data_IF_804073723276
#
_entry.id   IF_804073723276
#
_cell.length_a   1.000
_cell.length_b   1.000
_cell.length_c   1.000
_cell.angle_alpha   90.00
_cell.angle_beta   90.00
_cell.angle_gamma   90.00
#
_symmetry.space_group_name_H-M   'P 1'
#
loop_
_entity.id
_entity.type
_entity.pdbx_description
1 polymer ?
#
# COMPACT_ATOMS: atom_id res chain seq x y z
N UNK A 1 -2.91 29.24 -7.65
CA UNK A 1 -4.22 29.60 -7.84
C UNK A 1 -4.99 28.02 -7.89
N UNK A 2 -4.14 26.70 -8.31
CA UNK A 2 -5.18 25.70 -8.46
C UNK A 2 -4.99 24.77 -7.17
N UNK A 3 -4.12 25.17 -5.68
CA UNK A 3 -4.03 24.91 -4.26
C UNK A 3 -5.42 25.05 -3.77
N UNK A 4 -5.56 26.41 -3.92
CA UNK A 4 -6.59 26.64 -3.80
C UNK A 4 -8.12 26.41 -4.33
N UNK A 5 -8.29 25.62 -5.20
CA UNK A 5 -9.59 25.11 -5.72
C UNK A 5 -9.63 23.45 -5.41
N UNK A 6 -8.50 23.00 -5.06
CA UNK A 6 -8.23 21.62 -4.78
C UNK A 6 -8.83 21.80 -2.81
N UNK A 7 -8.53 22.65 -2.52
CA UNK A 7 -8.95 22.69 -1.05
C UNK A 7 -10.49 23.23 -0.91
N UNK A 8 -10.95 23.91 -1.92
CA UNK A 8 -12.73 23.80 -1.73
C UNK A 8 -13.17 23.00 -1.76
N UNK A 9 -12.69 22.60 -3.09
CA UNK A 9 -13.03 21.25 -3.56
C UNK A 9 -13.26 19.76 -2.62
N UNK A 10 -11.69 19.73 -1.55
CA UNK A 10 -12.08 19.01 -0.47
C UNK A 10 -12.94 19.65 0.34
N UNK A 11 -13.04 20.63 0.85
CA UNK A 11 -14.36 21.12 1.83
C UNK A 11 -15.59 20.42 1.57
N UNK A 12 -15.51 20.65 0.08
CA UNK A 12 -17.32 20.11 -0.56
C UNK A 12 -17.26 18.85 -0.51
N UNK A 13 -16.37 18.11 -0.49
CA UNK A 13 -16.23 16.23 -0.79
C UNK A 13 -16.54 16.29 0.90
N UNK A 14 -15.59 17.07 1.96
CA UNK A 14 -16.10 16.45 3.13
C UNK A 14 -17.09 16.82 3.84
N UNK A 15 -18.13 17.78 3.56
CA UNK A 15 -19.29 17.56 3.52
C UNK A 15 -20.63 17.07 3.21
N UNK A 16 -20.27 16.45 1.82
CA UNK A 16 -20.47 15.78 1.27
C UNK A 16 -20.95 14.51 1.50
N UNK A 17 -19.65 14.00 2.03
CA UNK A 17 -19.61 12.61 1.93
C UNK A 17 -18.43 12.65 3.44
N UNK A 18 -18.49 12.64 4.49
CA UNK A 18 -17.77 12.77 6.09
C UNK A 18 -17.31 11.30 6.12
N UNK A 19 -17.82 10.42 5.92
CA UNK A 19 -17.76 8.83 6.12
C UNK A 19 -16.39 8.52 4.88
N UNK A 20 -16.30 9.28 4.15
CA UNK A 20 -14.77 9.09 2.92
C UNK A 20 -13.56 9.44 3.89
N UNK A 21 -13.72 10.60 4.76
CA UNK A 21 -12.39 11.18 5.65
C UNK A 21 -12.48 10.47 7.01
N UNK A 22 -13.37 10.14 7.50
CA UNK A 22 -13.56 9.73 8.96
C UNK A 22 -13.02 8.02 8.80
N UNK A 23 -13.70 7.34 8.27
CA UNK A 23 -13.69 6.07 7.91
C UNK A 23 -12.85 5.27 7.44
N UNK A 24 -12.71 5.83 6.09
CA UNK A 24 -11.72 5.05 4.98
C UNK A 24 -10.41 5.77 5.58
N UNK A 25 -9.88 4.22 5.74
CA UNK A 25 -8.36 4.74 5.72
C UNK A 25 -7.45 3.53 4.95
N UNK A 26 -6.30 4.63 4.30
CA UNK A 26 -5.02 3.96 3.78
C UNK A 26 -3.75 3.12 4.21
N UNK A 27 -3.76 1.86 4.10
CA UNK A 27 -2.66 1.24 4.49
C UNK A 27 -0.83 1.56 3.95
N UNK A 28 -0.94 2.41 3.00
CA UNK A 28 0.22 2.79 2.33
C UNK A 28 0.52 4.53 2.70
N UNK A 29 1.88 5.02 2.32
CA UNK A 29 2.18 6.08 1.79
C UNK A 29 2.30 6.98 3.15
N UNK A 30 2.29 6.32 4.12
CA UNK A 30 2.52 7.52 5.52
C UNK A 30 3.74 7.96 5.47
N UNK A 31 4.38 7.97 5.26
CA UNK A 31 6.11 8.53 5.51
C UNK A 31 6.37 9.15 3.99
N UNK A 32 6.44 10.61 3.71
CA UNK A 32 6.82 11.14 2.77
C UNK A 32 8.05 11.58 2.32
N UNK A 33 8.81 11.51 1.91
CA UNK A 33 10.41 11.69 1.33
C UNK A 33 10.87 12.76 0.36
N UNK A 34 11.42 13.23 0.31
CA UNK A 34 11.85 14.69 -0.61
C UNK A 34 13.11 13.59 -1.03
N UNK A 35 13.27 13.35 -2.20
CA UNK A 35 13.96 12.57 -3.07
C UNK A 35 14.04 11.27 -2.54
N UNK A 36 15.42 10.16 -2.61
CA UNK A 36 15.67 8.99 -2.81
C UNK A 36 17.02 8.69 -2.18
N UNK A 37 17.33 9.28 -1.45
CA UNK A 37 18.73 9.29 -0.98
C UNK A 37 19.17 10.43 0.51
N UNK A 38 18.09 11.11 0.94
CA UNK A 38 18.82 12.40 1.24
C UNK A 38 18.14 12.76 2.96
N UNK A 39 16.70 11.92 3.41
CA UNK A 39 16.32 12.02 4.37
C UNK A 39 16.27 11.14 5.25
N UNK A 40 16.70 11.11 6.62
CA UNK A 40 16.65 10.08 7.98
C UNK A 40 15.28 9.76 7.97
N UNK A 41 14.32 10.59 7.33
CA UNK A 41 12.86 9.66 7.33
C UNK A 41 12.89 8.13 6.23
N UNK A 42 13.75 8.23 5.61
CA UNK A 42 14.01 7.16 5.13
C UNK A 42 14.30 5.87 5.89
N UNK A 43 14.84 6.10 7.24
CA UNK A 43 15.51 5.04 7.63
C UNK A 43 14.17 4.37 8.83
N UNK A 44 12.74 5.81 9.08
CA UNK A 44 11.83 5.18 9.81
C UNK A 44 11.03 4.04 9.67
N UNK A 45 10.74 3.96 8.33
CA UNK A 45 10.06 2.41 7.51
C UNK A 45 10.86 1.07 8.36
N UNK A 46 12.10 1.31 8.13
CA UNK A 46 12.80 0.18 8.73
C UNK A 46 12.75 0.03 9.90
N UNK A 47 13.16 0.98 11.04
CA UNK A 47 13.36 0.67 12.51
C UNK A 47 12.43 0.46 12.82
N UNK A 48 11.10 1.20 12.22
CA UNK A 48 9.50 0.55 12.35
C UNK A 48 9.33 -1.22 12.17
N UNK A 49 9.61 -1.48 11.21
CA UNK A 49 9.99 -2.76 10.32
C UNK A 49 10.94 -3.97 11.76
N UNK A 50 12.14 -3.52 11.73
CA UNK A 50 12.76 -4.06 12.82
C UNK A 50 11.96 -4.25 14.55
N UNK A 51 11.31 -3.25 14.44
CA UNK A 51 10.25 -3.23 15.74
C UNK A 51 9.25 -4.29 15.95
N UNK A 52 8.77 -4.23 14.81
CA UNK A 52 7.26 -5.14 14.35
C UNK A 52 8.05 -6.68 14.56
N UNK A 53 8.72 -7.21 13.10
CA UNK A 53 9.10 -8.54 12.90
C UNK A 53 9.91 -9.11 13.52
N UNK A 54 11.36 -8.57 14.25
CA UNK A 54 11.80 -9.37 14.61
C UNK A 54 11.93 -10.07 15.75
N UNK A 55 11.17 -9.19 16.75
CA UNK A 55 9.91 -9.56 18.04
C UNK A 55 9.29 -10.66 17.68
N UNK A 56 8.60 -10.70 16.94
CA UNK A 56 7.32 -11.53 16.17
C UNK A 56 8.77 -12.70 15.67
N UNK A 57 9.38 -12.95 14.94
CA UNK A 57 10.14 -13.48 14.58
C UNK A 57 10.77 -14.79 15.74
N UNK A 58 11.04 -14.15 17.02
CA UNK A 58 11.59 -14.89 17.63
C UNK A 58 10.08 -15.46 18.85
N UNK A 59 9.33 -14.82 18.99
CA UNK A 59 8.25 -15.68 19.93
C UNK A 59 7.66 -16.53 18.85
N UNK A 60 7.82 -16.51 17.95
CA UNK A 60 7.17 -17.60 16.72
C UNK A 60 8.13 -18.91 16.77
N UNK A 61 9.25 -18.12 16.84
CA UNK A 61 10.67 -19.55 16.92
C UNK A 61 10.26 -20.11 18.21
N UNK A 62 10.06 -19.89 19.22
CA UNK A 62 9.80 -20.28 20.41
C UNK A 62 8.44 -21.06 20.54
N UNK A 63 7.20 -20.68 19.69
CA UNK A 63 5.85 -21.50 19.75
C UNK A 63 6.48 -22.36 18.66
N UNK A 64 7.43 -22.55 17.59
CA UNK A 64 7.74 -23.53 16.43
C UNK A 64 8.44 -24.79 17.94
N UNK A 65 9.33 -24.17 18.35
CA UNK A 65 9.97 -24.98 18.63
C UNK A 65 9.34 -25.62 20.04
N UNK A 66 8.75 -25.14 20.50
CA UNK A 66 7.97 -25.86 21.85
C UNK A 66 6.58 -26.87 21.26
N UNK A 67 6.12 -26.70 20.02
CA UNK A 67 4.98 -27.25 19.65
C UNK A 67 5.48 -28.35 18.17
N UNK A 68 6.94 -28.32 17.79
CA UNK A 68 7.52 -29.31 16.73
C UNK A 68 8.69 -29.86 17.86
N UNK A 69 8.44 -30.36 18.91
CA UNK A 69 9.58 -31.30 19.66
C UNK A 69 10.65 -31.80 19.32
N UNK A 70 10.69 -31.84 18.01
CA UNK A 70 11.78 -32.45 17.17
C UNK A 70 12.28 -31.21 16.02
N UNK A 71 11.84 -30.27 15.78
CA UNK A 71 12.76 -29.07 15.29
C UNK A 71 13.72 -28.33 15.96
N UNK A 72 14.69 -28.66 14.85
CA UNK A 72 16.35 -28.22 15.10
C UNK A 72 15.96 -26.60 14.74
N UNK A 73 16.54 -26.07 15.90
CA UNK A 73 16.52 -24.65 15.67
C UNK A 73 16.80 -23.64 14.62
N UNK A 74 17.46 -23.91 13.64
CA UNK A 74 17.36 -23.55 12.44
C UNK A 74 16.13 -23.39 11.57
N UNK A 75 15.57 -24.89 12.07
CA UNK A 75 13.99 -25.24 11.19
C UNK A 75 13.01 -24.09 11.85
N UNK A 76 12.77 -24.10 13.09
CA UNK A 76 12.10 -23.44 13.83
C UNK A 76 12.14 -22.05 13.27
N UNK A 77 13.29 -21.12 13.37
CA UNK A 77 13.61 -19.76 12.89
C UNK A 77 13.22 -19.60 11.25
N UNK A 78 13.09 -20.80 10.67
CA UNK A 78 12.78 -20.47 8.86
C UNK A 78 11.10 -20.55 8.81
N UNK A 79 10.75 -21.61 10.04
CA UNK A 79 9.63 -21.58 10.28
C UNK A 79 8.46 -20.41 10.25
N UNK A 80 9.14 -19.69 11.79
CA UNK A 80 8.74 -18.50 12.16
C UNK A 80 8.67 -17.38 10.87
N UNK A 81 9.86 -17.70 10.52
CA UNK A 81 10.15 -16.41 9.26
C UNK A 81 9.05 -16.46 7.83
N UNK A 82 9.10 -18.02 7.24
CA UNK A 82 8.13 -17.87 6.40
C UNK A 82 6.89 -17.85 6.85
N UNK A 83 6.43 -18.01 8.41
CA UNK A 83 4.78 -17.59 8.60
C UNK A 83 4.48 -16.07 8.45
N UNK A 84 5.52 -14.88 8.64
CA UNK A 84 5.44 -13.58 8.44
C UNK A 84 5.58 -13.57 7.05
N UNK A 85 6.37 -13.92 6.12
CA UNK A 85 6.17 -13.83 5.11
C UNK A 85 5.12 -13.97 4.36
N UNK A 86 4.49 -15.16 4.52
CA UNK A 86 3.13 -15.82 3.84
C UNK A 86 2.29 -14.93 4.28
N UNK A 87 2.14 -14.71 5.69
CA UNK A 87 1.00 -13.49 5.82
C UNK A 87 1.18 -12.06 5.50
N UNK A 88 2.50 -11.47 5.21
CA UNK A 88 2.92 -10.36 4.48
C UNK A 88 1.94 -10.75 3.04
N UNK A 89 2.60 -11.79 2.37
CA UNK A 89 2.01 -12.05 0.79
C UNK A 89 0.55 -11.98 0.67
N UNK A 90 -0.41 -11.89 1.99
CA UNK A 90 -1.82 -12.33 1.94
C UNK A 90 -2.24 -11.16 2.24
N UNK A 91 -1.90 -9.79 2.95
CA UNK A 91 -2.11 -8.79 3.14
C UNK A 91 -1.41 -7.67 2.05
N UNK A 92 -0.34 -7.84 1.46
CA UNK A 92 0.05 -7.09 0.36
C UNK A 92 -1.07 -7.12 -0.98
N UNK A 93 -1.77 -7.83 -1.31
CA UNK A 93 -2.83 -8.06 -2.29
C UNK A 93 -3.81 -6.85 -2.07
N UNK A 94 -4.25 -6.90 -0.98
CA UNK A 94 -4.95 -5.96 -0.49
C UNK A 94 -4.73 -4.45 -0.19
N UNK A 95 -3.55 -4.03 -0.22
CA UNK A 95 -2.91 -2.84 -0.12
C UNK A 95 -2.68 -2.12 -1.49
N UNK A 96 -2.23 -3.33 -2.18
CA UNK A 96 -2.03 -2.87 -3.72
C UNK A 96 -3.16 -2.68 -4.36
N UNK A 97 -4.12 -3.38 -4.18
CA UNK A 97 -5.72 -3.14 -4.78
C UNK A 97 -5.78 -1.73 -3.83
N UNK A 98 -6.26 -1.43 -2.82
CA UNK A 98 -6.24 0.12 -2.40
C UNK A 98 -5.80 0.96 -3.65
N UNK A 99 -4.21 0.91 -3.36
CA UNK A 99 -2.76 1.90 -4.76
C UNK A 99 -3.48 1.47 -5.87
N UNK A 100 -3.61 0.86 -6.67
CA UNK A 100 -4.75 0.60 -8.07
C UNK A 100 -5.56 1.65 -8.22
N UNK A 101 -7.03 2.01 -6.98
CA UNK A 101 -7.89 2.82 -7.25
C UNK A 101 -7.75 3.82 -6.58
N UNK A 102 -6.38 4.26 -6.41
CA UNK A 102 -6.53 5.43 -5.27
C UNK A 102 -4.72 6.46 -6.21
N UNK A 103 -4.43 5.89 -6.78
CA UNK A 103 -3.11 6.47 -7.07
C UNK A 103 -2.58 5.49 -8.58
N UNK A 104 -2.53 6.30 -9.32
CA UNK A 104 -1.79 5.95 -10.55
C UNK A 104 -0.05 5.25 -10.29
N UNK A 105 0.64 6.52 -9.69
CA UNK A 105 1.71 6.79 -10.01
C UNK A 105 2.76 5.37 -9.17
N UNK A 106 1.86 5.70 -7.60
CA UNK A 106 2.18 4.62 -6.94
C UNK A 106 1.94 2.98 -7.57
N UNK A 107 1.11 2.49 -7.71
CA UNK A 107 0.82 1.82 -8.56
C UNK A 107 1.42 0.74 -9.34
N UNK A 108 2.06 2.04 -10.47
CA UNK A 108 3.27 1.41 -11.35
C UNK A 108 4.76 0.91 -10.56
N UNK A 109 5.25 2.12 -9.33
CA UNK A 109 6.08 1.35 -8.62
C UNK A 109 6.05 -0.04 -8.12
N UNK A 110 4.38 -0.32 -7.25
CA UNK A 110 4.70 -1.13 -6.41
C UNK A 110 4.07 -2.36 -6.77
N UNK A 111 3.30 -2.85 -8.12
CA UNK A 111 2.59 -3.48 -9.06
C UNK A 111 3.22 -5.10 -8.64
N UNK A 112 4.23 -5.10 -9.27
CA UNK A 112 5.06 -6.19 -9.43
C UNK A 112 5.63 -6.98 -7.62
N UNK A 113 5.14 -6.26 -6.64
CA UNK A 113 5.54 -6.83 -5.25
C UNK A 113 5.22 -7.87 -4.79
N UNK A 114 4.14 -8.34 -5.04
CA UNK A 114 3.80 -9.75 -5.05
C UNK A 114 4.50 -10.83 -5.43
N UNK A 115 4.67 -10.54 -6.97
CA UNK A 115 5.84 -11.39 -7.32
C UNK A 115 6.78 -11.42 -6.78
N UNK A 116 7.66 -10.21 -6.19
CA UNK A 116 9.38 -10.44 -5.34
C UNK A 116 8.97 -11.03 -4.25
N UNK A 117 8.12 -10.50 -3.56
CA UNK A 117 7.80 -11.48 -2.14
C UNK A 117 7.49 -13.05 -2.77
N UNK A 118 7.20 -13.50 -3.71
CA UNK A 118 6.67 -15.66 -3.89
C UNK A 118 8.45 -15.98 -4.41
N UNK A 119 8.78 -14.65 -4.77
CA UNK A 119 10.47 -15.18 -5.30
C UNK A 119 11.30 -14.83 -4.23
N UNK A 120 10.97 -14.42 -3.03
CA UNK A 120 11.84 -14.40 -1.27
C UNK A 120 11.09 -15.54 -0.78
N UNK A 121 9.83 -15.96 -0.82
CA UNK A 121 9.35 -17.52 -0.22
C UNK A 121 9.93 -18.27 -0.52
N UNK A 122 9.85 -18.80 -2.22
CA UNK A 122 10.18 -19.86 -2.40
C UNK A 122 11.88 -20.29 -2.66
N UNK A 123 12.74 -19.01 -2.48
CA UNK A 123 14.29 -19.04 -2.25
C UNK A 123 14.37 -19.86 -0.51
N UNK A 124 13.19 -19.27 0.12
CA UNK A 124 13.29 -19.02 1.72
C UNK A 124 13.27 -20.80 2.36
N UNK A 125 12.03 -21.45 1.63
CA UNK A 125 11.78 -22.70 1.07
C UNK A 125 12.64 -23.59 0.81
N UNK A 126 13.38 -23.47 -0.13
CA UNK A 126 14.76 -23.82 -0.75
C UNK A 126 15.67 -23.88 0.11
N UNK A 127 15.85 -22.30 0.66
CA UNK A 127 17.12 -22.92 2.19
C UNK A 127 16.73 -23.47 2.85
N UNK A 128 15.52 -23.83 3.63
CA UNK A 128 15.31 -25.19 4.35
C UNK A 128 14.56 -26.16 3.76
N UNK A 129 14.35 -26.76 2.58
CA UNK A 129 14.92 -28.32 2.36
C UNK A 129 16.23 -28.16 1.99
N UNK A 130 17.44 -27.67 1.21
CA UNK A 130 18.64 -27.61 0.69
C UNK A 130 20.02 -27.17 1.61
N UNK A 131 19.50 -25.63 1.52
CA UNK A 131 20.61 -25.58 1.96
C UNK A 131 21.31 -25.00 3.59
N UNK A 132 19.96 -25.36 4.35
CA UNK A 132 19.76 -25.07 5.70
C UNK A 132 20.97 -23.75 6.56
N UNK A 133 20.85 -22.71 5.71
CA UNK A 133 22.01 -21.49 6.19
C UNK A 133 21.23 -20.33 6.69
N UNK A 134 21.15 -20.26 7.77
CA UNK A 134 20.81 -19.28 8.48
C UNK A 134 20.98 -17.73 8.68
N UNK A 135 22.08 -17.47 8.04
CA UNK A 135 22.42 -16.37 7.33
C UNK A 135 21.40 -16.24 6.26
N UNK A 136 21.23 -17.10 5.35
CA UNK A 136 20.64 -16.74 4.28
C UNK A 136 19.17 -16.67 4.62
N UNK A 137 18.37 -17.25 5.68
CA UNK A 137 16.91 -16.69 6.37
C UNK A 137 17.26 -15.03 7.08
N UNK A 138 18.29 -14.83 7.09
CA UNK A 138 17.65 -13.28 7.60
C UNK A 138 18.37 -12.55 6.37
N UNK A 139 18.77 -12.42 5.75
CA UNK A 139 18.85 -11.79 4.24
C UNK A 139 17.58 -11.80 3.42
N UNK A 140 16.95 -13.26 3.17
CA UNK A 140 15.92 -13.05 2.50
C UNK A 140 15.02 -12.79 3.74
N UNK A 141 14.77 -13.08 5.02
CA UNK A 141 14.05 -12.19 5.67
C UNK A 141 14.07 -10.54 5.51
N UNK A 142 15.04 -9.84 5.53
CA UNK A 142 15.21 -8.91 5.19
C UNK A 142 14.52 -8.10 3.78
N UNK A 143 14.84 -8.72 2.57
CA UNK A 143 14.05 -8.81 1.49
C UNK A 143 12.67 -8.99 1.83
N UNK A 144 12.29 -10.05 2.16
CA UNK A 144 10.79 -9.94 2.67
C UNK A 144 9.94 -8.95 2.87
N UNK A 145 10.69 -8.77 4.30
CA UNK A 145 9.77 -7.10 4.81
C UNK A 145 10.22 -5.92 3.90
N UNK A 146 11.66 -5.92 3.36
CA UNK A 146 11.64 -4.64 2.15
C UNK A 146 10.62 -4.42 1.58
N UNK A 147 10.25 -5.73 0.69
CA UNK A 147 9.40 -5.68 -0.54
C UNK A 147 7.65 -6.06 0.45
N UNK A 148 7.77 -6.06 1.06
CA UNK A 148 6.28 -6.67 2.23
C UNK A 148 5.85 -5.18 3.10
N UNK A 149 6.38 -4.82 3.27
CA UNK A 149 6.58 -3.70 4.03
C UNK A 149 6.91 -2.34 4.00
N UNK A 150 8.35 -2.12 3.87
CA UNK A 150 8.95 -1.06 4.40
C UNK A 150 8.71 -0.06 2.45
N UNK A 151 8.27 -0.98 1.28
CA UNK A 151 8.08 0.18 0.25
C UNK A 151 6.48 0.68 0.45
N UNK A 152 5.82 0.11 0.83
CA UNK A 152 4.26 0.38 1.16
C UNK A 152 4.12 1.84 1.82
N UNK A 153 4.75 1.47 3.27
CA UNK A 153 5.33 2.39 4.24
C UNK A 153 5.28 4.11 3.68
N UNK A 154 6.55 3.84 2.90
CA UNK A 154 7.23 5.23 2.55
C UNK A 154 7.31 5.30 1.26
N UNK A 155 6.61 6.69 0.57
CA UNK A 155 6.67 7.25 -1.14
C UNK A 155 7.55 8.69 -0.78
N UNK A 156 8.31 8.48 -1.79
CA UNK A 156 9.91 9.19 -1.89
C UNK A 156 9.48 9.82 -3.54
N UNK A 157 10.67 10.81 -3.84
CA UNK A 157 10.36 11.69 -5.22
C UNK A 157 9.85 12.58 -4.33
N UNK A 158 9.08 13.34 -4.20
CA UNK A 158 8.24 15.01 -3.64
C UNK A 158 9.55 15.92 -4.23
N UNK A 159 9.06 16.92 -4.62
CA UNK A 159 9.65 18.10 -5.22
C UNK A 159 10.13 18.87 -4.26
N UNK A 160 11.11 19.51 -3.82
CA UNK A 160 11.94 19.95 -2.82
C UNK A 160 10.59 21.08 -2.49
N UNK A 161 10.43 21.99 -3.63
CA UNK A 161 9.33 23.41 -3.24
C UNK A 161 7.94 22.54 -2.60
N UNK A 162 7.55 21.36 -2.65
CA UNK A 162 6.85 20.80 -2.42
C UNK A 162 6.27 21.19 -0.64
N UNK A 163 5.15 21.32 -0.23
CA UNK A 163 4.96 21.93 0.81
C UNK A 163 3.58 20.41 1.92
N UNK A 164 3.89 20.80 3.26
CA UNK A 164 2.83 19.55 3.74
C UNK A 164 1.55 19.73 3.80
N UNK A 165 1.27 20.74 2.75
CA UNK A 165 -0.54 21.06 3.16
C UNK A 165 -0.85 20.48 1.46
N UNK A 166 0.17 20.62 0.65
CA UNK A 166 -0.34 19.78 -0.90
C UNK A 166 0.05 18.29 -0.12
N UNK A 167 1.09 17.74 0.21
CA UNK A 167 1.01 16.47 0.40
C UNK A 167 -0.34 16.05 1.36
N UNK A 168 -0.72 16.70 2.40
CA UNK A 168 -2.05 16.63 2.91
C UNK A 168 -3.09 16.42 2.11
N UNK A 169 -3.45 17.50 1.13
CA UNK A 169 -4.34 16.98 0.11
C UNK A 169 -4.29 15.78 -0.78
N UNK A 170 -2.84 16.10 -1.20
CA UNK A 170 -3.08 14.59 -2.21
C UNK A 170 -3.29 13.37 -1.31
N UNK A 171 -3.29 13.12 0.22
CA UNK A 171 -3.25 11.77 0.58
C UNK A 171 -4.94 11.86 1.08
N UNK A 172 -5.71 13.09 1.39
CA UNK A 172 -7.20 13.34 1.24
C UNK A 172 -7.76 13.24 0.17
N UNK A 173 -7.00 13.52 -1.29
CA UNK A 173 -8.04 12.86 -2.34
C UNK A 173 -8.01 11.56 -2.79
N UNK A 174 -6.67 10.62 -2.22
CA UNK A 174 -6.59 9.38 -2.38
C UNK A 174 -7.52 8.70 -1.56
N UNK A 175 -7.58 9.15 -0.28
CA UNK A 175 -8.93 8.33 0.30
C UNK A 175 -9.77 8.47 -0.20
N UNK A 176 -10.36 9.44 -0.62
CA UNK A 176 -11.88 9.77 -1.08
C UNK A 176 -11.88 8.97 -2.83
N UNK A 177 -11.04 8.77 -3.17
CA UNK A 177 -10.78 8.08 -4.50
C UNK A 177 -11.02 6.73 -4.34
N UNK A 178 -10.01 6.53 -2.86
CA UNK A 178 -10.64 4.64 -2.89
C UNK A 178 -11.79 4.71 -2.31
N UNK A 179 -12.62 5.33 -1.42
CA UNK A 179 -13.74 5.29 -1.01
C UNK A 179 -14.89 5.69 -2.25
N UNK A 180 -14.90 6.01 -3.01
CA UNK A 180 -16.00 6.02 -4.27
C UNK A 180 -15.56 4.68 -4.72
N UNK A 181 -14.56 3.95 -5.10
CA UNK A 181 -14.18 2.94 -5.86
C UNK A 181 -15.33 2.29 -4.67
N UNK A 182 -15.09 1.55 -3.61
CA UNK A 182 -15.62 0.73 -2.35
C UNK A 182 -17.24 1.22 -2.53
N UNK A 183 -17.25 2.32 -3.00
CA UNK A 183 -18.95 2.37 -2.76
C UNK A 183 -19.37 1.93 -4.76
N UNK A 184 -18.73 2.22 -5.22
CA UNK A 184 -18.91 1.01 -6.96
C UNK A 184 -19.34 0.03 -6.52
N UNK A 185 -18.04 -0.60 -5.83
CA UNK A 185 -17.54 -1.80 -6.25
C UNK A 185 -19.39 -2.74 -4.93
N UNK A 186 -19.31 -2.05 -4.01
CA UNK A 186 -20.82 -2.65 -2.82
C UNK A 186 -21.97 -2.35 -3.57
N UNK A 187 -22.37 -1.50 -4.67
CA UNK A 187 -23.38 -1.37 -5.35
C UNK A 187 -23.49 -2.31 -6.59
N UNK A 188 -22.40 -2.36 -7.13
CA UNK A 188 -22.01 -3.29 -8.36
C UNK A 188 -22.55 -4.82 -7.38
N UNK A 189 -22.30 -5.19 -6.56
CA UNK A 189 -22.49 -6.91 -5.90
C UNK A 189 -23.65 -6.72 -5.57
N UNK A 190 -24.66 -5.62 -5.08
CA UNK A 190 -25.90 -5.37 -4.77
C UNK A 190 -26.83 -5.60 -5.52
N UNK A 191 -26.39 -4.98 -6.84
CA UNK A 191 -26.84 -5.44 -8.28
C UNK A 191 -26.91 -6.79 -8.50
N UNK A 192 -25.61 -7.32 -8.30
CA UNK A 192 -25.50 -8.56 -9.07
C UNK A 192 -26.03 -9.68 -8.42
N UNK A 193 -26.59 -9.58 -6.67
CA UNK A 193 -27.10 -10.41 -5.98
C UNK A 193 -29.05 -9.82 -6.13
N UNK A 194 -29.68 -8.70 -6.62
CA UNK A 194 -30.45 -8.24 -6.99
C UNK A 194 -30.76 -8.33 -8.68
N UNK A 195 -31.11 -10.08 -9.01
CA UNK A 195 -31.14 -10.37 -10.27
C UNK A 195 -32.59 -9.89 -10.40
N UNK A 196 -33.44 -9.31 -9.79
CA UNK A 196 -35.31 -9.45 -10.55
C UNK A 196 -35.73 -8.29 -10.64
N UNK A 197 -35.93 -8.13 -12.04
CA UNK A 197 -36.27 -6.52 -12.59
C UNK A 197 -37.46 -5.96 -11.62
N UNK A 198 -37.20 -5.48 -10.79
CA UNK A 198 -38.14 -4.30 -9.66
C UNK A 198 -37.61 -2.96 -9.93
N UNK A 199 -38.36 -1.90 -10.15
CA UNK A 199 -38.32 -0.36 -9.81
C UNK A 199 -37.10 0.02 -9.30
N UNK A 200 -36.22 -0.65 -7.65
CA UNK A 200 -34.83 -0.13 -7.30
C UNK A 200 -34.05 -0.69 -7.86
N UNK A 201 -33.61 -1.10 -9.06
CA UNK A 201 -33.00 -0.98 -10.20
C UNK A 201 -32.28 -0.24 -10.95
N UNK A 202 -33.14 0.97 -11.07
CA UNK A 202 -33.03 2.22 -12.13
C UNK A 202 -32.37 3.54 -11.08
N UNK A 203 -32.46 3.54 -9.63
CA UNK A 203 -31.84 4.29 -8.74
C UNK A 203 -30.46 3.43 -8.32
N UNK A 204 -30.43 2.12 -7.94
CA UNK A 204 -29.08 1.54 -7.62
C UNK A 204 -28.16 1.74 -9.31
N UNK A 205 -28.97 1.92 -10.32
CA UNK A 205 -27.88 2.39 -11.72
C UNK A 205 -27.57 3.74 -11.41
N UNK A 206 -28.02 4.40 -11.19
CA UNK A 206 -27.99 6.27 -11.37
C UNK A 206 -26.94 6.27 -9.96
N UNK A 207 -26.90 5.73 -9.04
CA UNK A 207 -26.24 5.77 -7.92
C UNK A 207 -24.97 5.24 -8.16
N UNK A 208 -24.72 3.94 -8.92
CA UNK A 208 -23.75 3.14 -9.62
C UNK A 208 -22.80 4.19 -10.06
N UNK A 209 -23.59 5.06 -11.27
CA UNK A 209 -23.06 5.77 -12.10
C UNK A 209 -22.71 6.99 -11.88
N UNK A 210 -23.45 7.35 -10.75
CA UNK A 210 -23.08 8.72 -9.73
C UNK A 210 -21.38 8.58 -9.23
N UNK A 211 -21.42 7.29 -8.50
CA UNK A 211 -20.01 6.58 -7.79
C UNK A 211 -18.88 6.45 -8.39
N UNK A 212 -19.15 6.24 -9.75
CA UNK A 212 -18.18 5.43 -10.98
C UNK A 212 -17.54 7.04 -11.70
N UNK A 213 -18.81 7.65 -11.96
CA UNK A 213 -18.07 8.96 -12.07
C UNK A 213 -17.46 9.94 -11.59
N UNK A 214 -17.64 10.12 -10.21
CA UNK A 214 -16.77 10.89 -8.93
C UNK A 214 -15.45 10.09 -8.84
N UNK A 215 -15.58 8.88 -9.01
CA UNK A 215 -14.19 8.36 -8.60
C UNK A 215 -12.92 8.13 -9.96
N UNK A 216 -13.47 8.27 -11.21
CA UNK A 216 -13.11 8.86 -12.61
C UNK A 216 -12.47 10.42 -12.56
N UNK A 217 -13.55 11.38 -11.86
CA UNK A 217 -12.88 12.71 -11.65
C UNK A 217 -11.78 12.71 -11.02
N UNK A 218 -12.06 12.03 -9.58
CA UNK A 218 -11.07 12.42 -8.30
C UNK A 218 -9.92 11.25 -8.71
N UNK A 219 -9.59 10.42 -9.80
CA UNK A 219 -8.36 9.59 -10.10
C UNK A 219 -8.11 10.42 -11.12
N UNK A 220 -8.32 11.34 -11.95
CA UNK A 220 -7.80 12.25 -12.24
C UNK A 220 -7.26 12.80 -11.98
N UNK A 221 -7.97 14.00 -11.21
CA UNK A 221 -7.19 14.86 -10.01
C UNK A 221 -6.55 14.32 -9.78
N UNK A 222 -6.04 13.34 -8.86
CA UNK A 222 -5.27 12.99 -8.37
C UNK A 222 -4.09 12.69 -8.97
N UNK A 223 -4.13 12.13 -10.30
CA UNK A 223 -2.90 12.03 -11.15
C UNK A 223 -2.23 13.38 -11.46
N UNK A 224 -3.28 14.36 -11.79
CA UNK A 224 -2.73 15.93 -12.29
C UNK A 224 -1.68 16.33 -11.10
N UNK A 225 -2.30 16.17 -9.87
CA UNK A 225 -1.73 16.55 -8.89
C UNK A 225 -0.88 16.00 -8.41
N UNK A 226 -0.38 14.90 -8.55
CA UNK A 226 1.30 14.45 -8.38
C UNK A 226 1.93 14.39 -9.39
N UNK A 227 1.50 14.30 -10.61
CA UNK A 227 2.39 15.05 -11.42
C UNK A 227 3.14 16.79 -11.07
N UNK A 228 2.61 17.34 -10.62
CA UNK A 228 3.02 18.64 -10.10
C UNK A 228 4.11 18.36 -8.74
N UNK A 229 3.26 17.77 -7.41
CA UNK A 229 4.23 17.69 -6.35
C UNK A 229 5.21 16.56 -6.14
N UNK A 230 5.79 16.01 -6.98
CA UNK A 230 6.20 14.69 -7.35
C UNK A 230 6.81 14.27 -9.08
N UNK A 231 8.26 13.87 -8.52
CA UNK A 231 8.76 13.28 -9.83
C UNK A 231 8.17 12.11 -10.32
N UNK A 232 7.43 11.65 -11.69
CA UNK A 232 6.93 10.38 -11.81
C UNK A 232 8.05 9.49 -12.13
N UNK A 233 9.40 10.43 -12.96
CA UNK A 233 10.37 9.32 -13.57
C UNK A 233 11.63 9.57 -12.85
N UNK A 234 12.19 8.57 -12.80
CA UNK A 234 13.72 8.82 -11.92
C UNK A 234 14.25 9.53 -12.58
N UNK A 235 14.38 9.66 -14.30
CA UNK A 235 15.60 10.13 -14.92
C UNK A 235 15.20 11.94 -15.11
N UNK A 236 13.82 12.43 -15.13
CA UNK A 236 14.07 13.86 -14.50
C UNK A 236 13.77 13.86 -13.33
N UNK A 237 14.02 13.17 -12.19
CA UNK A 237 14.70 13.25 -10.90
C UNK A 237 16.08 13.75 -10.91
N UNK A 238 17.25 12.42 -12.13
CA UNK A 238 17.79 12.80 -11.66
C UNK A 238 18.96 13.93 -12.86
N UNK A 239 18.00 14.40 -13.68
CA UNK A 239 18.24 15.60 -14.93
C UNK A 239 18.34 16.90 -13.93
N UNK A 240 17.48 16.73 -12.93
CA UNK A 240 17.48 18.17 -12.26
C UNK A 240 18.78 18.04 -10.98
N UNK A 241 19.00 17.31 -10.74
CA UNK A 241 20.03 17.02 -9.42
C UNK A 241 21.60 16.80 -10.02
N UNK A 242 22.05 16.40 -11.28
CA UNK A 242 22.94 16.04 -11.94
C UNK A 242 23.37 17.64 -12.68
#
# INVERSE_FOLDING_TARGET
MQTKQIDLLLQQLKLLYPAAFKRNYLFYGQIKTKGILSDLKELIPWILAAMIFVPISLVLKDVYSSKLSTAPDFQAQAYAILTILLFLMLVIPLVIKQIRHSSHSLYQFLRHTPIKLTVVIVLEALNLAFLQSSTVIWILFFFGISFGFVRFYKENMFRPATNSTEQYQLQQLRRICFWAYLQTWKLRLKLFFHSKPTSPNEELKNQLQHYADLHTRLFKLEHEQCKKIKYIDIDTYLDEHL
#
